data_IF_196753005799
#
_entry.id   IF_196753005799
#
_cell.length_a   1.000
_cell.length_b   1.000
_cell.length_c   1.000
_cell.angle_alpha   90.00
_cell.angle_beta   90.00
_cell.angle_gamma   90.00
#
_symmetry.space_group_name_H-M   'P 1'
#
loop_
_entity.id
_entity.type
_entity.pdbx_description
1 polymer ?
#
# COMPACT_ATOMS: atom_id res chain seq x y z
N UNK A 1 12.59 -17.27 19.09
CA UNK A 1 12.51 -16.37 19.97
C UNK A 1 13.10 -15.20 18.65
N UNK A 2 12.27 -14.42 18.06
CA UNK A 2 13.10 -13.43 17.36
C UNK A 2 11.81 -11.77 17.32
N UNK A 3 12.64 -10.82 17.79
CA UNK A 3 11.94 -9.63 18.64
C UNK A 3 11.32 -8.96 17.20
N UNK A 4 9.89 -8.68 17.39
CA UNK A 4 9.54 -7.83 16.91
C UNK A 4 10.07 -6.55 17.15
N UNK A 5 10.21 -5.52 15.85
CA UNK A 5 10.66 -4.21 15.79
C UNK A 5 9.51 -3.73 16.27
N UNK A 6 9.62 -3.19 17.52
CA UNK A 6 8.74 -2.29 18.03
C UNK A 6 8.77 -0.94 17.16
N UNK A 7 7.40 -0.09 17.11
CA UNK A 7 7.18 0.73 16.53
C UNK A 7 7.06 1.94 17.27
N UNK A 8 8.13 2.55 17.12
CA UNK A 8 8.62 3.41 17.95
C UNK A 8 8.35 4.95 17.23
N UNK A 9 7.11 4.89 17.90
CA UNK A 9 6.56 6.33 18.08
C UNK A 9 7.55 7.30 18.74
N UNK A 10 8.56 7.13 17.49
CA UNK A 10 9.29 8.74 18.06
C UNK A 10 8.58 10.54 17.65
N UNK A 11 8.31 11.00 18.50
CA UNK A 11 8.14 12.49 18.44
C UNK A 11 8.02 13.21 16.98
N UNK A 12 7.01 13.23 16.61
CA UNK A 12 6.66 13.85 15.56
C UNK A 12 6.60 15.22 15.67
N UNK A 13 7.74 15.38 15.37
CA UNK A 13 8.28 17.15 15.41
C UNK A 13 7.29 17.61 14.41
N UNK A 14 6.46 18.47 14.06
CA UNK A 14 5.57 19.02 13.30
C UNK A 14 6.39 19.62 12.39
N UNK A 15 7.16 18.89 11.48
CA UNK A 15 7.74 20.06 10.44
C UNK A 15 7.09 20.22 9.62
N UNK A 16 7.08 21.83 9.31
CA UNK A 16 6.19 22.65 8.38
C UNK A 16 6.83 22.22 6.89
N UNK A 17 6.39 21.49 6.61
CA UNK A 17 6.25 21.76 4.93
C UNK A 17 5.74 22.31 4.06
N UNK A 18 6.30 23.64 3.67
CA UNK A 18 6.61 25.07 3.38
C UNK A 18 5.48 24.40 1.56
N UNK A 19 5.21 25.68 0.73
CA UNK A 19 4.93 25.50 -0.44
C UNK A 19 5.74 25.22 -2.04
N UNK A 20 6.80 25.05 -1.68
CA UNK A 20 7.98 24.13 -2.58
C UNK A 20 7.80 23.01 -2.10
N UNK A 21 7.81 22.40 -1.17
CA UNK A 21 7.81 21.14 -0.36
C UNK A 21 6.36 20.08 -1.11
N UNK A 22 5.57 20.72 -1.12
CA UNK A 22 4.27 20.62 -1.30
C UNK A 22 4.34 20.50 -2.82
N UNK A 23 5.05 21.44 -3.28
CA UNK A 23 4.67 21.28 -4.97
C UNK A 23 6.06 20.29 -5.37
N UNK A 24 6.75 20.35 -4.86
CA UNK A 24 8.09 19.24 -4.96
C UNK A 24 7.19 17.40 -4.72
N UNK A 25 6.02 17.62 -3.50
CA UNK A 25 5.85 16.13 -3.44
C UNK A 25 4.59 15.48 -4.33
N UNK A 26 4.00 17.13 -4.64
CA UNK A 26 2.60 16.54 -5.74
C UNK A 26 3.38 16.15 -7.43
N UNK A 27 5.04 16.98 -7.12
CA UNK A 27 5.43 16.20 -9.35
C UNK A 27 5.79 14.36 -8.84
N UNK A 28 6.48 14.40 -7.76
CA UNK A 28 6.39 13.31 -7.81
C UNK A 28 5.82 12.13 -7.61
N UNK A 29 4.55 12.73 -7.01
CA UNK A 29 3.83 11.57 -7.24
C UNK A 29 2.80 11.16 -8.56
N UNK A 30 3.78 11.74 -9.27
CA UNK A 30 2.94 11.76 -10.67
C UNK A 30 4.10 11.42 -11.48
N UNK A 31 5.33 11.84 -11.37
CA UNK A 31 6.41 11.83 -12.32
C UNK A 31 7.86 11.24 -11.15
N UNK A 32 7.96 10.10 -10.76
CA UNK A 32 8.83 9.50 -9.47
C UNK A 32 10.22 9.70 -10.16
N UNK A 33 10.34 9.69 -11.36
CA UNK A 33 11.56 9.50 -12.72
C UNK A 33 12.11 11.24 -13.00
N UNK A 34 11.68 11.95 -12.95
CA UNK A 34 11.66 13.43 -13.15
C UNK A 34 12.87 13.43 -12.89
N UNK A 35 14.09 14.05 -13.48
CA UNK A 35 15.32 14.36 -13.94
C UNK A 35 15.15 15.74 -12.80
N UNK A 36 16.22 15.38 -11.94
CA UNK A 36 16.26 16.58 -10.79
C UNK A 36 16.45 17.71 -11.24
N UNK A 37 17.50 18.32 -12.20
CA UNK A 37 17.44 19.74 -13.45
C UNK A 37 16.29 20.24 -13.98
N UNK A 38 15.06 19.16 -13.82
CA UNK A 38 13.74 19.42 -14.35
C UNK A 38 12.82 19.88 -13.33
N UNK A 39 12.85 19.00 -12.73
CA UNK A 39 12.08 19.39 -11.25
C UNK A 39 12.61 20.82 -10.74
N UNK A 40 13.89 20.77 -10.39
CA UNK A 40 14.70 22.22 -9.97
C UNK A 40 13.54 23.32 -11.01
N UNK A 41 13.71 23.27 -12.47
CA UNK A 41 13.05 24.63 -13.11
C UNK A 41 11.56 24.36 -12.87
N UNK A 42 10.53 23.17 -12.52
CA UNK A 42 8.81 23.53 -12.15
C UNK A 42 8.98 24.50 -10.77
N UNK A 43 10.03 23.91 -10.06
CA UNK A 43 9.63 24.89 -8.57
C UNK A 43 10.39 26.06 -8.50
N UNK A 44 11.47 26.14 -9.65
CA UNK A 44 12.26 27.88 -9.65
C UNK A 44 13.22 27.93 -8.45
N UNK A 45 13.75 26.63 -8.53
CA UNK A 45 14.89 26.97 -7.27
C UNK A 45 16.28 26.00 -8.15
N UNK A 46 17.39 26.42 -7.59
CA UNK A 46 18.32 25.90 -8.23
C UNK A 46 19.11 23.61 -7.93
N UNK A 47 19.33 23.79 -8.63
CA UNK A 47 19.55 21.96 -8.64
C UNK A 47 19.87 21.28 -7.26
N UNK A 48 20.89 21.95 -7.22
CA UNK A 48 21.42 21.98 -5.26
C UNK A 48 20.51 21.92 -4.07
N UNK A 49 19.80 23.29 -4.40
CA UNK A 49 18.44 23.49 -3.26
C UNK A 49 17.23 22.58 -3.17
N UNK A 50 16.70 21.94 -4.60
CA UNK A 50 16.01 20.77 -4.75
C UNK A 50 16.87 19.88 -3.92
N UNK A 51 18.27 19.03 -4.49
CA UNK A 51 18.49 18.28 -4.47
C UNK A 51 18.32 18.14 -2.51
N UNK A 52 18.35 19.17 -1.85
CA UNK A 52 18.86 19.53 -0.27
C UNK A 52 17.28 18.50 0.30
N UNK A 53 16.10 19.55 -0.46
CA UNK A 53 15.02 19.51 -0.03
C UNK A 53 14.06 18.06 -0.43
N UNK A 54 15.03 17.24 -1.24
CA UNK A 54 13.97 16.20 -1.53
C UNK A 54 14.91 14.75 -0.95
N UNK A 55 16.04 15.37 -0.56
CA UNK A 55 16.60 14.71 0.39
C UNK A 55 16.08 14.32 2.33
N UNK A 56 15.56 15.80 2.54
CA UNK A 56 15.47 15.92 3.46
C UNK A 56 14.27 15.33 3.80
N UNK A 57 12.92 15.31 2.45
CA UNK A 57 11.59 14.69 2.38
C UNK A 57 11.67 13.57 2.98
N UNK A 58 12.71 12.44 1.91
CA UNK A 58 13.15 11.00 2.33
C UNK A 58 13.29 11.12 3.51
N UNK A 59 14.48 11.41 4.30
CA UNK A 59 14.69 11.39 5.60
C UNK A 59 14.14 11.38 6.43
N UNK A 60 12.77 12.11 6.32
CA UNK A 60 11.66 12.80 7.65
C UNK A 60 10.37 11.62 6.85
N UNK A 61 11.07 10.67 6.07
CA UNK A 61 9.75 9.42 5.62
C UNK A 61 8.42 10.13 4.88
N UNK A 62 8.62 11.48 4.25
CA UNK A 62 7.52 11.81 4.01
C UNK A 62 7.05 11.08 2.47
N UNK A 63 8.84 10.85 1.72
CA UNK A 63 9.19 10.37 0.69
C UNK A 63 9.41 8.83 1.09
N UNK A 64 8.68 8.05 1.13
CA UNK A 64 8.86 6.76 1.55
C UNK A 64 9.58 5.64 0.85
N UNK A 65 9.47 6.28 -0.71
CA UNK A 65 9.97 5.79 -1.57
C UNK A 65 9.63 6.11 -2.52
N UNK A 66 10.02 5.46 -4.28
CA UNK A 66 9.93 5.55 -5.67
C UNK A 66 9.23 3.93 -6.15
N UNK A 67 8.12 4.39 -6.88
CA UNK A 67 8.00 2.87 -7.27
C UNK A 67 7.69 3.29 -8.57
N UNK A 68 7.82 2.26 -9.44
CA UNK A 68 7.18 1.69 -11.01
C UNK A 68 5.55 1.28 -11.02
N UNK A 69 5.04 1.42 -11.45
CA UNK A 69 3.91 1.18 -12.02
C UNK A 69 4.33 -0.09 -13.37
N UNK A 70 4.20 -0.98 -12.92
CA UNK A 70 4.52 -2.10 -13.77
C UNK A 70 3.26 -2.62 -14.60
N UNK A 71 3.29 -2.81 -16.04
CA UNK A 71 2.20 -3.38 -16.22
C UNK A 71 2.09 -4.62 -16.49
N UNK A 72 0.69 -5.30 -16.37
CA UNK A 72 0.71 -6.76 -15.68
C UNK A 72 1.63 -7.56 -17.05
N UNK A 73 2.82 -8.12 -15.94
CA UNK A 73 4.01 -8.98 -16.48
C UNK A 73 3.40 -10.03 -16.58
N UNK A 74 2.38 -10.53 -15.97
CA UNK A 74 1.91 -11.91 -16.08
C UNK A 74 0.60 -12.16 -17.23
N UNK A 75 0.48 -12.50 -18.18
CA UNK A 75 -1.02 -12.65 -18.79
C UNK A 75 -1.91 -13.68 -17.78
N UNK A 76 -2.91 -13.20 -17.01
CA UNK A 76 -3.83 -14.00 -15.88
C UNK A 76 -3.67 -14.25 -15.00
N UNK A 77 -2.75 -13.22 -14.37
CA UNK A 77 -3.34 -13.06 -12.93
C UNK A 77 -4.90 -12.46 -12.49
N UNK A 78 -5.48 -13.67 -11.42
CA UNK A 78 -7.02 -12.98 -11.03
C UNK A 78 -7.06 -12.42 -10.09
N UNK A 79 -6.90 -10.96 -10.04
CA UNK A 79 -7.30 -9.81 -8.93
C UNK A 79 -8.62 -10.27 -8.17
N UNK A 80 -9.35 -10.53 -7.04
CA UNK A 80 -10.23 -10.52 -6.41
C UNK A 80 -9.71 -9.86 -4.88
N UNK A 81 -10.67 -9.43 -4.36
CA UNK A 81 -11.35 -9.24 -2.81
C UNK A 81 -11.96 -10.05 -2.15
N UNK A 82 -11.41 -9.96 -0.79
CA UNK A 82 -11.85 -10.75 -0.05
C UNK A 82 -12.38 -10.02 1.34
N UNK A 83 -13.51 -10.13 1.25
CA UNK A 83 -14.56 -9.33 2.26
C UNK A 83 -14.82 -9.72 3.48
N UNK A 84 -14.56 -9.92 4.51
CA UNK A 84 -13.89 -10.45 6.08
C UNK A 84 -14.94 -9.62 7.17
N UNK A 85 -15.74 -10.20 7.81
CA UNK A 85 -16.31 -10.20 9.01
C UNK A 85 -15.57 -11.03 9.97
N UNK A 86 -15.02 -10.05 11.19
CA UNK A 86 -13.91 -11.02 12.30
C UNK A 86 -15.27 -11.15 13.39
N UNK A 87 -15.35 -11.96 14.05
CA UNK A 87 -15.90 -12.66 15.25
C UNK A 87 -15.49 -11.47 16.37
N UNK A 88 -14.95 -10.66 16.45
CA UNK A 88 -14.21 -9.76 17.38
C UNK A 88 -13.23 -8.98 16.31
N UNK A 89 -12.95 -7.59 16.81
CA UNK A 89 -12.26 -6.16 15.96
C UNK A 89 -11.51 -5.84 17.07
N UNK A 90 -10.57 -5.26 17.32
CA UNK A 90 -9.12 -5.62 15.92
C UNK A 90 -8.80 -6.77 16.62
N UNK A 91 -8.41 -7.73 15.04
CA UNK A 91 -7.68 -8.99 15.29
C UNK A 91 -6.36 -8.82 14.81
N UNK A 92 -5.30 -8.83 15.34
CA UNK A 92 -3.80 -8.78 14.85
C UNK A 92 -3.23 -10.00 14.70
N UNK A 93 -4.15 -10.97 15.14
CA UNK A 93 -3.72 -12.30 14.58
C UNK A 93 -3.88 -12.42 12.98
N UNK A 94 -5.38 -12.28 12.86
CA UNK A 94 -5.72 -12.08 11.40
C UNK A 94 -4.70 -11.66 10.61
N UNK A 95 -4.46 -10.24 11.38
CA UNK A 95 -3.77 -9.37 10.22
C UNK A 95 -2.18 -10.02 10.46
N UNK A 96 -1.65 -10.65 10.81
CA UNK A 96 -0.29 -10.88 10.80
C UNK A 96 0.04 -12.63 9.96
N UNK A 97 -1.66 -12.96 9.91
CA UNK A 97 -1.28 -14.12 9.31
C UNK A 97 -1.62 -14.03 7.36
N UNK A 98 -2.41 -13.16 7.23
CA UNK A 98 -2.45 -12.45 6.15
C UNK A 98 -1.67 -11.69 5.84
N UNK A 99 -0.55 -10.73 6.32
CA UNK A 99 0.61 -10.30 6.09
C UNK A 99 1.60 -10.91 5.62
N UNK A 100 1.35 -12.79 5.70
CA UNK A 100 2.85 -13.47 5.75
C UNK A 100 1.96 -14.01 4.25
N UNK A 101 0.96 -13.89 3.42
CA UNK A 101 0.44 -14.79 2.61
C UNK A 101 0.78 -13.83 1.28
N UNK A 102 1.68 -14.49 -0.01
CA UNK A 102 2.24 -13.51 -0.42
C UNK A 102 0.79 -13.09 -2.08
N UNK A 103 0.33 -13.69 -1.88
CA UNK A 103 -0.94 -13.54 -2.47
C UNK A 103 -1.57 -12.63 -2.42
N UNK A 104 -1.55 -11.97 -0.89
CA UNK A 104 -2.11 -10.85 -0.50
C UNK A 104 -1.31 -9.22 -0.50
N UNK A 105 -1.80 -8.69 -1.78
CA UNK A 105 -1.57 -6.97 -2.11
C UNK A 105 -2.03 -6.52 -1.20
N UNK A 106 -2.89 -6.18 -0.54
CA UNK A 106 -3.93 -4.98 0.65
C UNK A 106 -4.43 -5.68 1.62
N UNK A 107 -4.02 -5.00 2.28
CA UNK A 107 -5.33 -5.21 3.20
C UNK A 107 -5.62 -3.66 3.95
N UNK A 108 -7.14 -4.21 4.26
CA UNK A 108 -8.02 -2.43 4.73
C UNK A 108 -8.79 -2.78 5.90
N UNK A 109 -8.84 -2.21 6.73
CA UNK A 109 -9.93 -1.97 7.38
C UNK A 109 -10.75 -0.81 7.63
N UNK A 110 -12.24 -1.22 7.54
CA UNK A 110 -13.14 -0.58 6.91
C UNK A 110 -14.23 -0.78 8.10
N UNK A 111 -15.23 0.33 7.77
CA UNK A 111 -16.07 0.70 9.23
C UNK A 111 -17.60 -0.28 8.22
N UNK A 112 -18.28 -0.49 8.66
CA UNK A 112 -19.71 -0.97 8.87
C UNK A 112 -20.01 -1.90 8.98
N UNK A 113 -20.64 -3.08 7.98
CA UNK A 113 -20.76 -4.59 8.19
C UNK A 113 -19.69 -5.60 7.90
N UNK A 114 -18.63 -4.54 7.47
CA UNK A 114 -17.31 -5.62 7.18
C UNK A 114 -16.18 -5.59 8.03
N UNK A 115 -15.38 -6.04 8.51
CA UNK A 115 -13.94 -5.73 9.09
C UNK A 115 -12.93 -5.83 8.05
N UNK A 116 -12.78 -5.96 7.24
CA UNK A 116 -11.79 -6.22 6.23
C UNK A 116 -12.55 -6.22 4.74
N UNK A 117 -11.04 -5.66 3.83
CA UNK A 117 -11.19 -5.74 2.76
C UNK A 117 -9.72 -6.17 2.10
N UNK A 118 -9.69 -7.19 1.78
CA UNK A 118 -8.10 -7.89 1.46
C UNK A 118 -8.11 -7.79 -0.62
N UNK A 119 -7.27 -6.94 -0.47
CA UNK A 119 -7.16 -7.45 -2.51
C UNK A 119 -6.04 -8.23 -2.79
N UNK A 120 -5.99 -9.74 -3.31
CA UNK A 120 -5.67 -10.47 -3.26
C UNK A 120 -5.27 -10.86 -5.25
N UNK A 121 -4.15 -11.55 -5.33
CA UNK A 121 -3.90 -11.76 -6.49
C UNK A 121 -3.21 -13.11 -6.40
N UNK A 122 -4.22 -13.80 -7.74
CA UNK A 122 -3.22 -15.53 -7.94
C UNK A 122 -3.43 -15.49 -9.34
N UNK A 123 -2.81 -16.94 -9.68
CA UNK A 123 -2.51 -17.30 -11.07
C UNK A 123 -3.91 -18.17 -11.65
N UNK A 124 -4.26 -18.57 -10.82
CA UNK A 124 -5.85 -19.72 -11.18
C UNK A 124 -6.90 -19.62 -10.19
N UNK A 125 -8.37 -19.75 -10.65
CA UNK A 125 -9.32 -20.04 -9.57
C UNK A 125 -9.00 -21.23 -8.71
N UNK A 126 -8.02 -22.14 -9.15
CA UNK A 126 -8.27 -22.85 -8.15
C UNK A 126 -7.05 -22.34 -6.93
N UNK A 127 -5.76 -21.77 -6.98
CA UNK A 127 -5.29 -21.43 -6.23
C UNK A 127 -6.11 -19.91 -5.47
N UNK A 128 -7.34 -19.34 -5.80
CA UNK A 128 -8.12 -18.63 -4.87
C UNK A 128 -8.72 -19.19 -4.17
N UNK A 129 -9.67 -20.44 -4.37
CA UNK A 129 -10.20 -20.95 -3.82
C UNK A 129 -9.56 -21.99 -2.54
N UNK A 130 -8.39 -22.21 -2.69
CA UNK A 130 -7.60 -22.44 -1.92
C UNK A 130 -7.03 -21.56 -0.75
N UNK A 131 -6.82 -19.91 -0.76
CA UNK A 131 -6.53 -18.80 -0.50
C UNK A 131 -7.72 -18.25 0.41
N UNK A 132 -8.88 -18.94 -0.65
CA UNK A 132 -10.16 -18.37 0.42
C UNK A 132 -10.27 -19.48 1.77
N UNK A 133 -10.51 -20.50 1.54
CA UNK A 133 -10.21 -21.61 2.43
C UNK A 133 -9.48 -21.32 3.51
N UNK A 134 -8.58 -21.15 3.11
CA UNK A 134 -7.09 -21.27 4.37
C UNK A 134 -7.75 -19.42 5.02
N UNK A 135 -8.21 -18.67 4.36
CA UNK A 135 -8.54 -17.37 5.30
C UNK A 135 -9.75 -17.38 6.01
N UNK A 136 -10.97 -18.76 5.42
CA UNK A 136 -11.75 -19.14 6.25
C UNK A 136 -12.09 -19.81 7.22
N UNK A 137 -10.42 -20.26 7.41
CA UNK A 137 -10.37 -21.52 8.55
C UNK A 137 -9.60 -20.29 9.87
N UNK A 138 -9.48 -18.99 9.63
CA UNK A 138 -8.47 -18.59 10.34
C UNK A 138 -9.65 -18.08 11.67
N UNK A 139 -8.87 -18.61 12.72
CA UNK A 139 -9.94 -18.57 13.98
C UNK A 139 -11.25 -17.45 14.51
N UNK A 140 -10.41 -16.67 14.24
CA UNK A 140 -11.27 -14.99 14.54
C UNK A 140 -12.20 -14.97 13.33
N UNK A 141 -12.12 -15.26 12.06
CA UNK A 141 -13.05 -14.91 10.63
C UNK A 141 -14.60 -15.84 10.79
N UNK A 142 -15.57 -14.83 11.12
CA UNK A 142 -16.78 -14.99 11.35
C UNK A 142 -17.18 -15.43 9.85
N UNK A 143 -17.22 -14.89 8.80
CA UNK A 143 -17.99 -14.49 7.45
C UNK A 143 -16.54 -14.01 6.61
N UNK A 144 -16.53 -14.99 5.42
CA UNK A 144 -15.61 -14.45 3.67
C UNK A 144 -16.54 -14.53 2.76
N UNK A 145 -16.69 -13.63 2.25
CA UNK A 145 -17.42 -13.24 1.10
C UNK A 145 -15.96 -12.93 -0.43
N UNK A 146 -15.93 -13.67 -1.36
CA UNK A 146 -14.96 -13.44 -2.56
C UNK A 146 -15.80 -12.53 -3.17
N UNK A 147 -15.36 -11.47 -4.11
CA UNK A 147 -15.45 -11.09 -5.35
C UNK A 147 -14.33 -10.85 -5.97
N UNK A 148 -14.20 -11.58 -7.55
CA UNK A 148 -13.09 -11.36 -8.63
C UNK A 148 -13.20 -10.20 -9.38
N UNK A 149 -12.70 -9.58 -9.72
CA UNK A 149 -12.49 -8.31 -10.50
C UNK A 149 -12.21 -9.27 -12.00
N UNK A 150 -13.35 -8.64 -12.38
CA UNK A 150 -13.74 -9.13 -13.87
C UNK A 150 -13.02 -8.24 -15.18
N UNK A 151 -13.16 -6.75 -14.73
CA UNK A 151 -12.27 -5.80 -15.51
C UNK A 151 -11.84 -4.63 -14.77
N UNK A 152 -10.89 -3.76 -14.51
CA UNK A 152 -10.18 -2.00 -13.90
C UNK A 152 -11.18 -1.30 -15.07
N UNK A 153 -11.85 -0.24 -14.55
CA UNK A 153 -12.72 0.42 -15.81
C UNK A 153 -11.81 2.00 -15.32
N UNK A 154 -11.45 1.92 -14.14
CA UNK A 154 -10.06 3.07 -14.21
C UNK A 154 -9.85 2.83 -12.93
N UNK A 155 -8.26 3.05 -13.66
CA UNK A 155 -7.44 3.04 -12.74
C UNK A 155 -6.45 4.42 -12.67
N UNK A 156 -6.09 5.17 -11.58
CA UNK A 156 -5.38 6.26 -11.28
C UNK A 156 -4.43 6.06 -10.44
N UNK A 157 -2.87 6.09 -10.50
CA UNK A 157 -1.45 6.68 -9.85
C UNK A 157 -1.49 7.33 -9.10
#
# INVERSE_FOLDING_TARGET
MSALPKACCRSCSVQTIDATDRAILSILSREARIPMKSLAGRIGLSRSATAERVARLEKTGLIRGYRADIGQLEEGQIVAFLMVTLKRTPSLGVLDRLAGLSSVRRVSSVSGQLDLVVEVSVTSINALNELRNDVAQFENVEDLTTSIVLRREIERS
#
